data_IF_832307810636
#
_entry.id   IF_832307810636
#
_cell.length_a   1.000
_cell.length_b   1.000
_cell.length_c   1.000
_cell.angle_alpha   90.00
_cell.angle_beta   90.00
_cell.angle_gamma   90.00
#
_symmetry.space_group_name_H-M   'P 1'
#
loop_
_entity.id
_entity.type
_entity.pdbx_description
1 polymer ?
#
# COMPACT_ATOMS: atom_id res chain seq x y z
N UNK A 1 -5.24 -50.32 -11.04
CA UNK A 1 -6.28 -49.83 -11.42
C UNK A 1 -7.68 -49.82 -10.50
N UNK A 2 -8.43 -49.34 -10.08
CA UNK A 2 -8.81 -47.76 -10.21
C UNK A 2 -8.19 -47.40 -8.98
N UNK A 3 -7.92 -45.91 -9.10
CA UNK A 3 -7.61 -45.10 -8.38
C UNK A 3 -8.59 -43.57 -8.06
N UNK A 4 -9.90 -42.98 -7.70
CA UNK A 4 -10.09 -42.33 -7.89
C UNK A 4 -10.24 -41.08 -7.16
N UNK A 5 -9.99 -39.81 -7.77
CA UNK A 5 -9.93 -38.65 -7.62
C UNK A 5 -10.88 -37.72 -6.52
N UNK A 6 -10.73 -37.40 -5.37
CA UNK A 6 -11.50 -36.51 -4.84
C UNK A 6 -12.11 -34.91 -5.33
N UNK A 7 -13.04 -35.11 -5.94
CA UNK A 7 -13.14 -33.68 -6.27
C UNK A 7 -13.82 -33.02 -4.75
N UNK A 8 -13.33 -31.46 -4.60
CA UNK A 8 -13.54 -30.51 -3.40
C UNK A 8 -14.98 -29.91 -3.84
N UNK A 9 -16.10 -29.85 -2.96
CA UNK A 9 -17.19 -28.97 -3.04
C UNK A 9 -17.17 -27.63 -2.92
N UNK A 10 -17.71 -26.99 -3.79
CA UNK A 10 -17.31 -25.47 -3.81
C UNK A 10 -18.91 -25.22 -2.61
N UNK A 11 -18.75 -24.47 -1.72
CA UNK A 11 -19.71 -23.81 -1.00
C UNK A 11 -19.80 -22.91 -1.16
N UNK A 12 -21.12 -23.55 -1.85
CA UNK A 12 -22.36 -22.16 -2.23
C UNK A 12 -22.90 -21.41 -1.26
N UNK A 13 -22.26 -20.02 -1.29
CA UNK A 13 -23.11 -19.13 -0.31
C UNK A 13 -24.40 -18.70 -0.57
N UNK A 14 -25.52 -18.77 0.17
CA UNK A 14 -26.53 -18.61 0.05
C UNK A 14 -27.02 -17.63 -0.45
N UNK A 15 -28.05 -16.80 -1.51
CA UNK A 15 -28.34 -15.45 -2.23
C UNK A 15 -29.69 -15.47 -1.32
N UNK A 16 -29.79 -14.71 0.05
CA UNK A 16 -31.32 -14.10 0.28
C UNK A 16 -31.36 -12.72 -0.22
N UNK A 17 -32.45 -12.53 -0.94
CA UNK A 17 -32.30 -11.39 -1.99
C UNK A 17 -33.06 -10.78 -0.87
N UNK A 18 -33.03 -9.65 0.18
CA UNK A 18 -33.10 -8.89 1.12
C UNK A 18 -31.85 -8.37 1.50
N UNK A 19 -30.75 -8.45 1.53
CA UNK A 19 -29.51 -7.75 1.92
C UNK A 19 -28.55 -7.40 0.55
N UNK A 20 -29.27 -6.94 -0.77
CA UNK A 20 -28.66 -6.44 -1.76
C UNK A 20 -28.71 -5.26 -1.87
N UNK A 21 -27.75 -4.58 -1.37
CA UNK A 21 -27.69 -2.62 -1.07
C UNK A 21 -26.60 -2.23 -0.41
N UNK A 22 -25.02 -2.53 -1.66
CA UNK A 22 -24.57 -1.15 -1.93
C UNK A 22 -23.50 -1.80 -2.20
N UNK A 23 -23.30 -0.70 -3.56
CA UNK A 23 -21.99 -0.69 -5.17
C UNK A 23 -22.24 -1.89 -6.53
N UNK A 24 -22.70 -1.34 -7.20
CA UNK A 24 -22.68 -1.76 -8.29
C UNK A 24 -21.65 -2.17 -9.22
N UNK A 25 -20.79 -3.34 -9.26
CA UNK A 25 -19.29 -4.07 -9.46
C UNK A 25 -20.09 -3.38 -11.48
N UNK A 26 -19.81 -2.79 -11.93
CA UNK A 26 -20.05 -2.74 -13.38
C UNK A 26 -18.91 -4.05 -13.93
N UNK A 27 -19.30 -4.69 -14.35
CA UNK A 27 -18.37 -6.04 -14.93
C UNK A 27 -18.57 -6.08 -16.24
N UNK A 28 -17.46 -6.05 -17.44
CA UNK A 28 -17.11 -5.93 -18.56
C UNK A 28 -16.90 -7.09 -18.61
N UNK A 29 -17.80 -8.17 -19.83
CA UNK A 29 -17.45 -9.19 -20.28
C UNK A 29 -15.87 -9.79 -21.10
N UNK A 30 -15.62 -10.25 -20.02
CA UNK A 30 -14.45 -10.86 -20.37
C UNK A 30 -13.30 -10.05 -18.97
N UNK A 31 -13.34 -8.98 -18.01
CA UNK A 31 -12.84 -9.11 -17.22
C UNK A 31 -13.04 -9.87 -16.30
N UNK A 32 -12.17 -10.91 -16.09
CA UNK A 32 -11.98 -11.48 -14.63
C UNK A 32 -11.73 -10.78 -13.54
N UNK A 33 -12.18 -10.56 -12.38
CA UNK A 33 -12.06 -10.35 -11.01
C UNK A 33 -10.57 -9.68 -10.76
N UNK A 34 -10.35 -8.74 -11.30
CA UNK A 34 -9.23 -8.28 -11.06
C UNK A 34 -8.83 -7.43 -9.23
N UNK A 35 -9.13 -9.02 -8.27
CA UNK A 35 -8.94 -8.95 -6.94
C UNK A 35 -7.67 -8.52 -6.80
N UNK A 36 -7.06 -7.02 -6.68
CA UNK A 36 -5.80 -6.64 -6.15
C UNK A 36 -5.79 -6.89 -5.06
N UNK A 37 -5.62 -8.06 -4.26
CA UNK A 37 -5.23 -8.38 -2.79
C UNK A 37 -3.78 -7.72 -2.34
N UNK A 38 -3.87 -6.49 -1.99
CA UNK A 38 -3.27 -5.73 -1.62
C UNK A 38 -2.29 -5.95 -0.28
N UNK A 39 -1.70 -7.24 0.60
CA UNK A 39 -2.02 -7.72 1.67
C UNK A 39 -0.13 -7.73 1.08
N UNK A 40 0.83 -6.87 1.66
CA UNK A 40 2.38 -7.15 2.01
C UNK A 40 2.87 -8.44 2.45
N UNK A 41 1.99 -9.41 1.70
CA UNK A 41 3.14 -11.04 2.13
C UNK A 41 4.76 -10.65 1.91
N UNK A 42 5.15 -10.61 3.28
CA UNK A 42 6.81 -10.29 3.28
C UNK A 42 7.26 -11.63 3.32
N UNK A 43 6.48 -12.81 3.17
CA UNK A 43 6.82 -13.90 2.86
C UNK A 43 6.76 -14.05 1.21
N UNK A 44 8.40 -14.27 1.20
CA UNK A 44 8.82 -14.70 -0.39
C UNK A 44 8.41 -15.84 -1.13
N UNK A 45 7.37 -16.35 -1.35
CA UNK A 45 6.64 -17.24 -1.76
C UNK A 45 5.85 -16.73 -2.70
N UNK A 46 5.91 -15.58 -4.06
CA UNK A 46 5.38 -15.48 -5.25
C UNK A 46 6.76 -16.20 -6.12
N UNK A 47 6.43 -17.32 -6.68
CA UNK A 47 7.89 -17.61 -7.69
C UNK A 47 6.72 -17.45 -9.17
N UNK A 48 6.26 -16.89 -9.53
CA UNK A 48 6.47 -17.28 -11.17
C UNK A 48 5.69 -15.92 -11.58
N UNK A 49 5.71 -14.58 -11.30
CA UNK A 49 5.92 -13.41 -11.97
C UNK A 49 7.05 -13.02 -12.94
N UNK A 50 8.11 -13.67 -11.93
CA UNK A 50 9.57 -12.97 -12.05
C UNK A 50 9.90 -13.80 -12.99
N UNK A 51 10.45 -13.74 -14.60
CA UNK A 51 10.96 -14.41 -15.64
C UNK A 51 13.11 -14.22 -15.25
N UNK A 52 12.91 -13.45 -13.69
CA UNK A 52 14.70 -12.68 -14.28
C UNK A 52 14.89 -13.42 -12.56
N UNK A 53 16.51 -12.96 -12.25
CA UNK A 53 17.35 -13.03 -10.87
C UNK A 53 16.28 -12.99 -9.98
N UNK A 54 15.77 -13.40 -8.97
CA UNK A 54 14.76 -12.93 -8.05
C UNK A 54 15.40 -12.03 -6.92
N UNK A 55 16.34 -11.93 -6.82
CA UNK A 55 17.68 -11.06 -5.87
C UNK A 55 17.41 -9.76 -6.65
N UNK A 56 18.18 -9.61 -8.02
CA UNK A 56 17.98 -8.60 -8.41
C UNK A 56 16.18 -7.55 -8.91
N UNK A 57 15.16 -8.11 -8.84
CA UNK A 57 14.06 -8.19 -9.11
C UNK A 57 13.74 -7.56 -7.59
N UNK A 58 13.75 -8.19 -6.26
CA UNK A 58 13.56 -7.65 -4.87
C UNK A 58 14.29 -6.53 -4.96
N UNK A 59 15.71 -6.47 -5.12
CA UNK A 59 16.43 -5.23 -4.99
C UNK A 59 15.68 -3.91 -5.66
N UNK A 60 15.48 -4.08 -7.08
CA UNK A 60 15.04 -3.27 -7.56
C UNK A 60 13.53 -2.97 -7.07
N UNK A 61 13.09 -3.76 -7.02
CA UNK A 61 11.36 -3.38 -6.64
C UNK A 61 11.35 -2.83 -5.12
N UNK A 62 12.67 -2.55 -3.79
CA UNK A 62 12.31 -2.40 -2.71
C UNK A 62 13.43 -1.08 -2.52
N UNK A 63 14.41 -1.37 -3.39
CA UNK A 63 15.46 -0.17 -3.45
C UNK A 63 15.21 0.90 -4.65
N UNK A 64 14.90 0.83 -5.77
CA UNK A 64 15.22 1.85 -7.12
C UNK A 64 13.83 2.43 -7.24
N UNK A 65 12.57 1.54 -7.34
CA UNK A 65 11.33 2.05 -7.78
C UNK A 65 10.21 1.29 -7.13
N UNK A 66 9.98 1.71 -5.70
CA UNK A 66 8.79 0.95 -4.64
C UNK A 66 7.52 1.21 -5.85
N UNK A 67 6.34 0.14 -5.20
CA UNK A 67 5.28 0.87 -6.16
C UNK A 67 4.89 2.49 -5.91
N UNK A 68 4.77 2.92 -4.51
CA UNK A 68 4.40 4.42 -4.39
C UNK A 68 5.55 5.12 -4.81
N UNK A 69 6.95 4.85 -4.88
CA UNK A 69 7.71 5.61 -6.09
C UNK A 69 7.27 5.91 -7.52
N UNK A 70 6.97 4.71 -7.82
CA UNK A 70 6.31 4.58 -9.43
C UNK A 70 5.56 5.19 -9.70
N UNK A 71 4.51 5.30 -8.79
CA UNK A 71 3.42 6.20 -9.17
C UNK A 71 3.32 7.39 -8.50
N UNK A 72 4.11 7.81 -7.99
CA UNK A 72 4.56 9.27 -7.12
C UNK A 72 4.88 9.97 -8.58
N UNK A 73 6.22 9.36 -8.94
CA UNK A 73 6.65 9.78 -10.29
C UNK A 73 5.78 10.04 -11.42
N UNK A 74 4.67 8.58 -11.92
CA UNK A 74 4.44 8.93 -12.84
C UNK A 74 2.97 9.93 -12.84
N UNK A 75 2.63 10.27 -11.35
CA UNK A 75 1.69 11.37 -11.91
C UNK A 75 2.58 12.70 -11.84
N UNK A 76 3.28 12.41 -11.41
CA UNK A 76 4.02 14.13 -11.03
C UNK A 76 4.36 14.56 -12.89
N UNK A 77 4.81 13.86 -13.57
CA UNK A 77 5.33 13.48 -14.83
C UNK A 77 3.78 13.89 -15.45
N UNK A 78 2.89 13.27 -15.63
CA UNK A 78 1.57 13.50 -15.99
C UNK A 78 0.95 14.61 -15.83
N UNK A 79 1.04 14.93 -14.48
CA UNK A 79 0.47 16.37 -14.53
C UNK A 79 1.51 17.39 -14.79
N UNK A 80 2.17 17.34 -14.60
CA UNK A 80 2.90 18.86 -15.90
C UNK A 80 2.89 18.34 -16.97
N UNK A 81 3.12 17.72 -17.75
CA UNK A 81 2.91 17.39 -18.98
C UNK A 81 1.26 17.92 -19.72
N UNK A 82 0.46 17.89 -18.21
CA UNK A 82 -0.65 18.04 -18.65
C UNK A 82 -1.05 19.84 -18.14
N UNK A 83 -0.33 19.95 -17.25
CA UNK A 83 0.16 21.77 -17.09
C UNK A 83 0.65 22.62 -18.35
N UNK A 84 1.50 21.91 -18.48
CA UNK A 84 2.68 22.57 -19.93
C UNK A 84 1.98 22.25 -21.02
N UNK A 85 0.48 21.36 -21.34
CA UNK A 85 0.11 21.71 -22.46
C UNK A 85 -1.45 22.61 -22.37
N UNK A 86 -1.64 22.81 -21.23
CA UNK A 86 -2.86 23.14 -21.04
C UNK A 86 -4.28 22.09 -20.95
N UNK A 87 -3.62 20.98 -20.81
CA UNK A 87 -4.87 20.07 -20.42
C UNK A 87 -5.51 20.09 -19.34
N UNK A 88 -7.09 20.17 -19.72
CA UNK A 88 -7.72 20.28 -18.40
C UNK A 88 -8.99 19.06 -18.34
N UNK A 89 -8.37 18.18 -17.98
CA UNK A 89 -9.56 17.31 -18.31
C UNK A 89 -10.46 16.52 -17.17
N UNK A 90 -11.59 15.79 -17.30
CA UNK A 90 -11.76 15.49 -15.90
C UNK A 90 -10.76 14.13 -15.26
N UNK A 91 -10.54 13.62 -16.15
CA UNK A 91 -8.98 12.73 -15.87
C UNK A 91 -7.58 13.48 -14.92
N UNK A 92 -7.50 14.54 -15.37
CA UNK A 92 -6.57 15.52 -14.65
C UNK A 92 -6.42 15.84 -13.12
N UNK A 93 -7.94 16.52 -13.57
CA UNK A 93 -8.20 16.79 -11.71
C UNK A 93 -8.40 15.77 -11.42
N UNK A 94 -8.99 14.41 -11.42
CA UNK A 94 -9.06 12.78 -10.20
C UNK A 94 -7.78 12.89 -10.55
N UNK A 95 -6.86 12.80 -11.16
CA UNK A 95 -5.26 12.70 -10.94
C UNK A 95 -4.88 13.16 -10.17
N UNK A 96 -5.35 14.82 -10.19
CA UNK A 96 -4.67 15.64 -9.28
C UNK A 96 -5.45 15.74 -7.27
N UNK A 97 -6.37 15.07 -7.33
CA UNK A 97 -7.17 14.85 -6.52
C UNK A 97 -6.56 13.42 -5.97
N UNK A 98 -5.96 12.17 -6.36
CA UNK A 98 -5.23 11.53 -5.97
C UNK A 98 -4.32 11.70 -5.35
N UNK A 99 -3.27 12.46 -6.00
CA UNK A 99 -2.10 13.00 -5.94
C UNK A 99 -2.17 13.74 -4.47
N UNK A 100 -3.15 14.53 -4.61
CA UNK A 100 -3.26 15.46 -3.02
C UNK A 100 -3.72 14.63 -1.86
N UNK A 101 -4.65 13.83 -2.34
CA UNK A 101 -5.05 12.29 -1.22
C UNK A 101 -3.86 11.95 -0.34
N UNK A 102 -3.37 11.10 -1.61
CA UNK A 102 -1.80 10.65 -1.37
C UNK A 102 -0.95 11.26 -0.64
N UNK A 103 -0.25 12.58 -0.50
CA UNK A 103 0.18 13.83 0.00
C UNK A 103 -0.91 14.06 1.62
N UNK A 104 -1.57 14.63 1.48
CA UNK A 104 -2.43 14.15 2.77
C UNK A 104 -2.34 13.01 4.25
N UNK A 105 -2.43 12.05 3.48
CA UNK A 105 -2.34 10.14 4.24
C UNK A 105 -0.65 10.54 4.89
N UNK A 106 0.34 10.64 3.88
CA UNK A 106 1.56 10.85 3.80
C UNK A 106 1.91 11.76 5.46
N UNK A 107 1.28 12.83 5.22
CA UNK A 107 1.24 13.88 6.23
C UNK A 107 0.38 13.53 7.15
N UNK A 108 -0.56 12.20 7.10
CA UNK A 108 -0.87 12.49 8.69
C UNK A 108 -0.21 10.93 9.19
N UNK A 109 0.33 9.75 8.83
CA UNK A 109 1.34 9.22 9.23
C UNK A 109 2.18 9.41 9.70
N UNK A 110 3.04 10.82 9.51
CA UNK A 110 3.96 11.20 9.73
C UNK A 110 3.45 11.81 11.40
N UNK A 111 2.40 12.81 11.13
CA UNK A 111 1.85 13.42 12.78
C UNK A 111 1.60 12.34 13.35
N UNK A 112 0.94 11.49 13.30
CA UNK A 112 0.58 9.98 14.17
C UNK A 112 2.01 9.47 14.53
N UNK A 113 3.00 9.60 14.11
CA UNK A 113 4.58 8.51 14.15
C UNK A 113 5.42 9.47 15.12
N UNK A 114 5.20 10.55 15.10
CA UNK A 114 5.65 11.90 16.08
C UNK A 114 4.63 11.85 17.64
N UNK A 115 3.62 11.37 17.41
CA UNK A 115 2.80 11.49 18.52
C UNK A 115 3.33 9.85 19.16
N UNK A 116 2.68 8.99 18.83
CA UNK A 116 3.66 7.94 19.16
C UNK A 116 4.79 7.47 19.58
N UNK A 117 5.75 8.26 18.94
CA UNK A 117 7.11 8.62 19.70
C UNK A 117 6.62 9.30 21.03
N UNK A 118 6.55 10.48 21.05
CA UNK A 118 5.93 11.33 22.29
C UNK A 118 5.70 10.52 23.01
N UNK A 119 4.43 9.71 22.74
CA UNK A 119 3.57 9.06 24.06
C UNK A 119 4.48 7.96 24.31
N UNK A 120 5.77 7.48 24.23
CA UNK A 120 6.44 6.63 24.40
C UNK A 120 7.07 6.86 25.23
N UNK A 121 7.69 8.22 25.09
CA UNK A 121 8.57 8.92 25.57
C UNK A 121 7.97 9.55 26.95
N UNK A 122 6.38 9.69 27.13
CA UNK A 122 5.88 10.08 28.07
C UNK A 122 5.46 9.23 29.26
N UNK A 123 5.44 8.07 28.60
CA UNK A 123 5.14 7.04 29.36
C UNK A 123 6.44 6.17 29.87
N UNK A 124 8.06 6.44 29.37
CA UNK A 124 8.81 5.96 30.23
C UNK A 124 9.36 7.11 30.62
N UNK A 125 8.99 8.28 30.50
CA UNK A 125 9.32 9.00 31.85
C UNK A 125 8.94 8.88 32.91
N UNK A 126 6.99 8.90 32.79
CA UNK A 126 6.30 8.15 34.17
C UNK A 126 6.64 7.39 34.60
N UNK A 127 7.27 6.17 34.33
CA UNK A 127 8.08 5.13 34.87
C UNK A 127 9.02 4.51 35.26
N UNK A 128 9.95 5.31 34.78
CA UNK A 128 11.54 5.15 34.69
C UNK A 128 12.11 6.20 34.14
N UNK A 129 12.28 7.42 34.99
CA UNK A 129 12.86 8.89 34.62
C UNK A 129 14.32 8.49 33.96
N UNK A 130 15.42 7.97 34.82
CA UNK A 130 16.38 7.51 34.73
C UNK A 130 16.87 6.65 33.55
N UNK A 131 16.11 6.06 33.01
CA UNK A 131 15.85 5.39 32.09
C UNK A 131 15.85 6.06 30.88
N UNK A 132 14.48 7.14 30.45
CA UNK A 132 14.29 8.36 29.65
C UNK A 132 15.94 9.35 29.65
N UNK A 133 16.17 9.54 30.44
CA UNK A 133 17.38 10.14 30.75
C UNK A 133 19.25 9.16 29.81
N UNK A 134 19.07 8.11 30.07
CA UNK A 134 20.17 7.48 29.53
C UNK A 134 19.65 7.07 27.79
N UNK A 135 18.04 6.66 27.51
CA UNK A 135 18.31 7.08 25.82
C UNK A 135 18.05 8.17 25.47
N UNK A 136 17.85 9.27 26.10
CA UNK A 136 18.13 10.94 24.87
C UNK A 136 19.78 10.96 25.46
N UNK A 137 20.76 10.32 26.02
CA UNK A 137 21.92 10.34 25.94
C UNK A 137 22.23 9.42 25.36
N UNK A 138 22.25 8.94 25.02
CA UNK A 138 22.34 8.13 23.97
C UNK A 138 22.00 7.63 22.64
N UNK A 139 21.05 8.50 22.37
CA UNK A 139 19.94 8.60 20.84
C UNK A 139 21.06 9.60 20.44
N UNK A 140 21.35 9.16 19.39
CA UNK A 140 22.04 9.73 17.73
C UNK A 140 20.72 9.81 16.51
N UNK A 141 20.61 10.61 15.60
CA UNK A 141 20.03 10.55 14.64
C UNK A 141 20.73 10.13 13.68
N UNK A 142 20.14 9.32 12.95
CA UNK A 142 21.13 9.50 11.43
C UNK A 142 21.09 10.51 10.77
N UNK A 143 22.45 10.84 10.38
CA UNK A 143 22.74 11.65 9.24
C UNK A 143 21.60 12.12 8.27
N UNK A 144 21.19 12.79 8.10
CA UNK A 144 20.01 13.27 6.88
C UNK A 144 21.11 13.26 5.71
#
# INVERSE_FOLDING_TARGET
MPTGTQRRECVSIPTDPWFNLVLPSIRFPGSGDLGFNYQPNTAWEAPSLFRGDARVEQRVYSEVATPGRQLGRLSDALLSMAEHLGVDTPEVTALREIAQSITAIKEQVREHQEQDARAALDRLAESDPDALRRLLEGYRPPAA
#
